data_IF_444038276113
#
_entry.id   IF_444038276113
#
_cell.length_a   1.000
_cell.length_b   1.000
_cell.length_c   1.000
_cell.angle_alpha   90.00
_cell.angle_beta   90.00
_cell.angle_gamma   90.00
#
_symmetry.space_group_name_H-M   'P 1'
#
loop_
_entity.id
_entity.type
_entity.pdbx_description
1 polymer ?
#
# COMPACT_ATOMS: atom_id res chain seq x y z
N UNK A 1 -21.07 12.39 -32.00
CA UNK A 1 -19.82 12.51 -31.58
C UNK A 1 -19.92 11.83 -30.05
N UNK A 2 -19.40 10.65 -29.83
CA UNK A 2 -19.84 9.56 -28.59
C UNK A 2 -18.09 9.96 -27.90
N UNK A 3 -18.52 11.01 -26.99
CA UNK A 3 -17.44 10.77 -26.29
C UNK A 3 -17.29 9.05 -25.33
N UNK A 4 -16.55 8.80 -26.03
CA UNK A 4 -15.81 7.08 -25.00
C UNK A 4 -15.37 7.65 -24.15
N UNK A 5 -15.80 7.55 -22.56
CA UNK A 5 -15.10 7.88 -21.48
C UNK A 5 -14.91 6.20 -21.07
N UNK A 6 -13.11 6.01 -21.55
CA UNK A 6 -12.35 5.25 -20.68
C UNK A 6 -12.28 5.16 -19.45
N UNK A 7 -13.40 4.39 -18.69
CA UNK A 7 -13.54 4.47 -17.35
C UNK A 7 -13.04 3.07 -17.31
N UNK A 8 -11.18 3.77 -16.91
CA UNK A 8 -10.11 2.65 -16.96
C UNK A 8 -10.47 2.35 -15.25
N UNK A 9 -10.95 1.22 -15.07
CA UNK A 9 -11.48 0.33 -13.81
C UNK A 9 -10.32 0.20 -13.62
N UNK A 10 -9.53 1.17 -12.59
CA UNK A 10 -8.01 0.84 -11.82
C UNK A 10 -8.79 -0.05 -10.70
N UNK A 11 -8.45 -1.47 -10.91
CA UNK A 11 -8.78 -2.38 -9.76
C UNK A 11 -7.81 -1.94 -8.40
N UNK A 12 -8.75 -1.64 -7.36
CA UNK A 12 -7.29 -0.82 -6.26
C UNK A 12 -6.54 -2.08 -5.88
N UNK A 13 -5.58 -1.82 -5.49
CA UNK A 13 -4.57 -2.95 -5.47
C UNK A 13 -3.34 -2.09 -3.89
N UNK A 14 -3.50 -2.99 -2.84
CA UNK A 14 -2.21 -2.16 -1.49
C UNK A 14 -1.18 -1.69 -2.28
N UNK A 15 -0.39 -0.75 -1.68
CA UNK A 15 0.91 -0.41 -2.47
C UNK A 15 1.89 -1.56 -1.99
N UNK A 16 3.04 -1.13 -2.63
CA UNK A 16 4.21 -2.48 -2.05
C UNK A 16 4.67 -1.98 -0.77
N UNK A 17 5.27 -3.34 0.05
CA UNK A 17 5.28 -3.16 1.32
C UNK A 17 6.87 -2.17 1.70
N UNK A 18 6.27 -1.18 2.53
CA UNK A 18 8.12 0.12 2.61
C UNK A 18 7.85 0.74 3.86
N UNK A 19 8.83 0.83 4.88
CA UNK A 19 8.73 1.86 5.79
C UNK A 19 8.60 3.20 4.80
N UNK A 20 7.24 3.95 5.35
CA UNK A 20 7.30 5.66 4.60
C UNK A 20 7.64 6.67 5.50
N UNK A 21 7.99 5.88 7.03
CA UNK A 21 8.56 6.59 8.06
C UNK A 21 10.20 6.94 7.89
N UNK A 22 10.29 5.90 7.00
CA UNK A 22 11.90 5.60 6.58
C UNK A 22 12.26 4.17 7.94
N UNK A 23 13.03 3.56 7.62
CA UNK A 23 13.37 2.57 8.46
C UNK A 23 14.45 2.78 9.68
N UNK A 24 14.80 3.80 9.40
CA UNK A 24 15.64 4.33 10.57
C UNK A 24 14.53 4.47 11.74
N UNK A 25 13.47 4.87 11.60
CA UNK A 25 12.01 5.99 12.03
C UNK A 25 11.25 4.23 12.85
N UNK A 26 10.58 3.97 12.31
CA UNK A 26 10.43 2.82 12.71
C UNK A 26 10.92 1.89 13.38
N UNK A 27 12.34 1.28 12.90
CA UNK A 27 13.02 1.06 14.25
C UNK A 27 13.37 1.60 14.93
N UNK A 28 13.61 2.89 15.45
CA UNK A 28 13.82 4.28 16.73
C UNK A 28 12.56 3.81 17.44
N UNK A 29 11.18 3.57 17.01
CA UNK A 29 10.23 3.14 17.69
C UNK A 29 9.94 2.40 18.47
N UNK A 30 10.53 1.02 17.30
CA UNK A 30 10.12 0.13 18.06
C UNK A 30 11.07 -0.37 19.07
N UNK A 31 12.18 0.25 19.45
CA UNK A 31 13.45 -0.02 20.40
C UNK A 31 12.87 0.89 21.36
N UNK A 32 12.45 2.20 21.23
CA UNK A 32 11.91 3.16 22.43
C UNK A 32 11.22 2.84 22.74
N UNK A 33 9.87 2.21 21.87
CA UNK A 33 8.67 1.80 23.00
C UNK A 33 7.91 0.65 22.16
N UNK A 34 8.31 -0.44 22.73
CA UNK A 34 8.28 -1.83 21.78
C UNK A 34 6.81 -2.26 22.08
N UNK A 35 5.81 -1.37 23.13
CA UNK A 35 4.57 -1.83 23.49
C UNK A 35 3.76 -0.99 22.76
N UNK A 36 4.25 0.15 22.50
CA UNK A 36 3.22 1.11 21.19
C UNK A 36 3.39 0.48 19.73
N UNK A 37 5.09 0.36 19.66
CA UNK A 37 4.94 -0.23 18.42
C UNK A 37 4.22 -1.69 18.14
N UNK A 38 4.41 -2.25 19.12
CA UNK A 38 3.95 -3.98 18.42
C UNK A 38 1.82 -3.33 18.72
N UNK A 39 1.77 -2.89 19.54
CA UNK A 39 0.39 -2.47 19.52
C UNK A 39 -0.38 -1.56 18.30
N UNK A 40 0.39 -0.98 17.75
CA UNK A 40 0.54 -0.55 16.30
C UNK A 40 -0.10 -1.24 15.22
N UNK A 41 1.64 -2.20 15.18
CA UNK A 41 1.64 -2.89 14.19
C UNK A 41 0.43 -4.01 13.89
N UNK A 42 -0.10 -4.77 15.30
CA UNK A 42 -0.85 -5.60 15.35
C UNK A 42 -2.29 -5.05 15.33
N UNK A 43 -2.77 -3.87 15.07
CA UNK A 43 -4.36 -3.23 15.30
C UNK A 43 -4.43 -2.20 14.51
N UNK A 44 -3.42 -1.26 13.80
CA UNK A 44 -3.20 -0.21 13.16
C UNK A 44 -3.20 -0.57 11.78
N UNK A 45 -4.03 -0.18 10.76
CA UNK A 45 -3.82 -1.01 9.34
C UNK A 45 -3.27 0.04 8.98
N UNK A 46 -3.06 1.24 9.35
CA UNK A 46 -2.25 2.16 8.23
C UNK A 46 -0.86 2.12 8.71
N UNK A 47 -0.73 1.73 10.19
CA UNK A 47 0.65 1.89 10.82
C UNK A 47 1.15 0.29 9.85
N UNK A 48 0.54 -0.59 10.19
CA UNK A 48 0.80 -1.84 9.17
C UNK A 48 0.87 -1.88 8.06
N UNK A 49 0.41 -1.19 7.35
CA UNK A 49 -0.09 -1.51 5.53
C UNK A 49 1.09 -0.29 4.99
N UNK A 50 1.02 0.84 5.74
CA UNK A 50 1.55 2.07 4.81
C UNK A 50 2.44 2.96 5.62
N UNK A 51 3.07 2.98 7.14
CA UNK A 51 3.84 3.65 7.86
C UNK A 51 5.12 2.92 7.88
N UNK A 52 5.12 1.87 8.47
CA UNK A 52 5.86 1.15 8.82
C UNK A 52 5.82 -0.64 8.24
N UNK A 53 5.71 -0.84 7.13
CA UNK A 53 5.00 -2.22 7.09
C UNK A 53 6.04 -2.96 7.00
N UNK A 54 7.45 -2.36 6.62
CA UNK A 54 8.51 -3.48 6.57
C UNK A 54 9.04 -4.16 7.86
N UNK A 55 9.11 -3.07 9.22
CA UNK A 55 9.61 -3.51 10.00
C UNK A 55 8.64 -3.71 10.88
N UNK A 56 7.51 -4.21 10.65
CA UNK A 56 6.15 -4.57 11.44
C UNK A 56 6.22 -6.16 10.87
N UNK A 57 6.58 -6.36 9.39
CA UNK A 57 6.28 -7.91 8.78
C UNK A 57 7.63 -8.35 9.80
N UNK A 58 9.09 -8.21 9.87
CA UNK A 58 10.04 -8.30 10.54
C UNK A 58 9.67 -8.32 11.69
N UNK A 59 8.94 -7.91 12.50
CA UNK A 59 8.72 -7.98 13.93
C UNK A 59 7.85 -9.29 14.13
N UNK A 60 6.35 -9.29 13.55
CA UNK A 60 5.45 -10.83 13.26
C UNK A 60 5.92 -11.70 13.20
N UNK A 61 7.29 -12.00 12.30
CA UNK A 61 8.27 -13.10 11.73
C UNK A 61 9.06 -12.92 13.17
N UNK A 62 10.04 -12.44 13.73
CA UNK A 62 11.20 -12.49 14.29
C UNK A 62 10.39 -12.66 15.74
N UNK A 63 9.16 -12.19 15.96
CA UNK A 63 8.69 -12.62 17.30
C UNK A 63 7.59 -14.23 17.14
N UNK A 64 7.63 -14.38 16.26
CA UNK A 64 6.16 -15.72 16.19
C UNK A 64 5.19 -15.40 16.28
N UNK A 65 4.53 -13.98 16.35
CA UNK A 65 3.23 -14.20 16.56
C UNK A 65 2.03 -14.70 15.84
N UNK A 66 1.23 -15.29 16.45
CA UNK A 66 0.12 -16.11 15.91
C UNK A 66 -0.38 -15.17 14.94
N UNK A 67 -0.96 -15.77 14.03
CA UNK A 67 -1.67 -14.93 12.52
C UNK A 67 -3.35 -14.14 13.03
N UNK A 68 -3.74 -14.95 14.70
CA UNK A 68 -4.53 -14.54 14.86
C UNK A 68 -4.50 -12.96 15.75
N UNK A 69 -3.34 -12.87 16.40
CA UNK A 69 -3.07 -11.61 16.58
C UNK A 69 -2.94 -10.57 15.78
N UNK A 70 -3.27 -10.72 14.26
CA UNK A 70 -3.05 -10.04 13.41
C UNK A 70 -4.65 -10.22 12.52
N UNK A 71 -5.37 -11.01 13.08
CA UNK A 71 -6.54 -10.89 12.53
C UNK A 71 -7.89 -9.62 11.72
N UNK A 72 -7.52 -8.87 12.63
CA UNK A 72 -8.03 -7.40 12.33
C UNK A 72 -7.41 -7.14 11.26
N UNK A 73 -6.21 -7.11 10.85
CA UNK A 73 -5.21 -6.73 9.85
C UNK A 73 -5.84 -7.45 8.46
N UNK A 74 -6.05 -8.75 8.27
CA UNK A 74 -6.75 -9.34 7.88
C UNK A 74 -8.47 -8.87 6.98
N UNK A 75 -8.39 -7.76 7.30
CA UNK A 75 -9.81 -7.16 6.79
C UNK A 75 -9.44 -5.72 6.35
N UNK A 76 -10.54 -5.25 5.53
CA UNK A 76 -10.70 -3.88 5.55
C UNK A 76 -10.53 -3.12 6.86
N UNK A 77 -10.13 -1.42 7.31
CA UNK A 77 -9.99 -0.97 8.57
C UNK A 77 -11.23 -0.80 8.85
N UNK A 78 -11.79 -0.94 10.39
CA UNK A 78 -13.16 -0.97 11.03
C UNK A 78 -13.77 0.28 10.50
N UNK A 79 -12.86 1.54 10.87
CA UNK A 79 -13.48 2.86 10.25
C UNK A 79 -12.51 3.12 9.13
N UNK A 80 -13.49 3.03 7.77
CA UNK A 80 -12.95 2.86 6.54
C UNK A 80 -14.08 4.25 6.04
N UNK A 81 -13.43 5.63 5.63
CA UNK A 81 -13.95 6.19 5.28
C UNK A 81 -13.30 7.24 4.45
N UNK A 82 -14.14 8.29 3.62
CA UNK A 82 -13.13 9.27 2.66
C UNK A 82 -12.44 10.11 3.67
N UNK A 83 -11.43 10.87 3.55
CA UNK A 83 -10.84 11.90 4.13
C UNK A 83 -11.29 13.44 3.52
N UNK A 84 -11.54 13.55 2.93
CA UNK A 84 -12.33 14.79 1.82
C UNK A 84 -13.69 14.32 1.59
N UNK A 85 -14.15 15.31 1.38
CA UNK A 85 -15.62 15.42 1.26
C UNK A 85 -16.33 14.07 -0.41
N UNK A 86 -17.56 14.24 -0.71
CA UNK A 86 -17.62 13.34 -1.41
C UNK A 86 -17.67 13.70 -2.51
N UNK A 87 -17.56 14.96 -2.47
CA UNK A 87 -17.91 15.72 -4.50
C UNK A 87 -16.15 16.01 -4.89
N UNK A 88 -15.11 16.05 -3.82
CA UNK A 88 -13.79 15.97 -3.82
C UNK A 88 -13.56 14.47 -4.70
N UNK A 89 -14.13 13.87 -3.79
CA UNK A 89 -13.83 12.10 -4.06
C UNK A 89 -14.05 11.41 -5.41
N UNK A 90 -15.35 11.72 -5.53
CA UNK A 90 -15.92 11.71 -6.73
C UNK A 90 -15.41 12.58 -7.95
N UNK A 91 -14.76 13.54 -7.90
CA UNK A 91 -13.85 14.40 -8.92
C UNK A 91 -12.51 13.86 -8.70
N UNK A 92 -11.96 13.27 -7.80
CA UNK A 92 -10.32 12.68 -7.67
C UNK A 92 -10.43 11.66 -8.55
N UNK A 93 -11.53 10.81 -8.32
CA UNK A 93 -11.77 9.33 -8.82
C UNK A 93 -11.96 9.46 -10.65
N UNK A 94 -12.58 10.15 -10.65
CA UNK A 94 -12.97 10.56 -12.13
C UNK A 94 -11.55 11.44 -12.89
N UNK A 95 -10.91 12.29 -12.57
CA UNK A 95 -10.09 12.57 -13.09
C UNK A 95 -8.84 12.71 -12.72
N UNK A 96 -8.49 12.30 -11.45
CA UNK A 96 -7.51 12.61 -10.63
C UNK A 96 -6.92 13.84 -10.18
N UNK A 97 -5.94 14.04 -9.78
CA UNK A 97 -5.24 15.50 -8.52
C UNK A 97 -3.68 15.43 -9.48
N UNK A 98 -3.53 16.19 -10.49
CA UNK A 98 -1.93 15.80 -10.96
C UNK A 98 -1.68 14.77 -11.91
N UNK A 99 -0.25 14.54 -10.48
CA UNK A 99 -0.01 12.90 -10.60
C UNK A 99 -0.59 11.84 -10.17
N UNK A 100 -1.69 11.86 -9.67
CA UNK A 100 -2.41 11.44 -8.32
C UNK A 100 -3.79 10.79 -8.79
N UNK A 101 -3.97 9.64 -8.72
CA UNK A 101 -5.08 8.93 -9.19
C UNK A 101 -5.48 7.61 -8.34
N UNK A 102 -6.87 7.26 -8.07
CA UNK A 102 -6.97 5.85 -7.70
C UNK A 102 -5.58 4.84 -7.79
N UNK A 103 -5.35 4.94 -8.86
CA UNK A 103 -4.06 4.15 -8.91
C UNK A 103 -2.92 4.09 -8.07
N UNK A 104 -2.67 5.02 -7.55
CA UNK A 104 -1.82 5.73 -6.62
C UNK A 104 -1.76 5.16 -5.19
N UNK A 105 -2.33 4.34 -5.05
CA UNK A 105 -2.75 3.37 -3.88
C UNK A 105 -2.16 4.35 -2.17
N UNK A 106 -0.79 5.00 -2.48
CA UNK A 106 -0.27 5.22 -1.25
C UNK A 106 -1.03 6.98 -1.08
N UNK A 107 -1.33 7.14 -1.85
CA UNK A 107 -2.25 8.37 -2.06
C UNK A 107 -3.43 8.74 -1.49
N UNK A 108 -4.18 7.78 -2.92
CA UNK A 108 -5.69 7.34 -2.52
C UNK A 108 -6.37 6.57 -1.32
N UNK A 109 -5.58 6.05 -0.47
CA UNK A 109 -5.77 5.40 0.91
C UNK A 109 -6.34 6.39 1.67
N UNK A 110 -4.86 7.80 1.88
CA UNK A 110 -5.50 8.39 2.54
C UNK A 110 -5.77 9.80 2.41
N UNK A 111 -6.86 10.02 1.37
CA UNK A 111 -7.27 11.05 0.73
C UNK A 111 -8.95 10.86 0.33
N UNK A 112 -8.99 9.74 -0.12
CA UNK A 112 -10.61 9.21 -0.72
C UNK A 112 -10.57 7.28 -0.67
N UNK A 113 -10.43 6.95 0.37
CA UNK A 113 -10.09 5.64 0.55
C UNK A 113 -11.60 4.76 -0.02
N UNK A 114 -12.75 5.77 0.89
CA UNK A 114 -13.77 4.48 0.75
C UNK A 114 -13.86 4.90 -1.23
N UNK A 115 -13.90 5.78 -1.65
CA UNK A 115 -14.28 6.11 -2.65
C UNK A 115 -13.81 5.48 -3.98
N UNK A 116 -11.91 5.29 -3.44
CA UNK A 116 -11.38 4.52 -4.50
C UNK A 116 -11.34 3.04 -4.42
N UNK A 117 -11.99 2.32 -3.53
CA UNK A 117 -12.62 1.30 -3.59
C UNK A 117 -11.10 0.61 -2.68
N UNK A 118 -10.47 1.24 -1.43
CA UNK A 118 -9.91 0.75 -0.76
C UNK A 118 -10.43 0.01 0.63
N UNK A 119 -11.95 0.18 0.74
CA UNK A 119 -12.29 -0.41 1.63
C UNK A 119 -13.07 -1.97 1.33
N UNK A 120 -12.22 -2.67 0.92
CA UNK A 120 -12.76 -3.95 0.69
C UNK A 120 -11.54 -5.25 1.66
N UNK A 121 -12.43 -6.22 1.97
CA UNK A 121 -11.35 -6.96 2.71
C UNK A 121 -11.01 -7.80 1.81
N UNK A 122 -11.68 -8.07 0.86
CA UNK A 122 -10.46 -9.14 -0.48
C UNK A 122 -9.06 -8.15 -0.55
N UNK A 123 -8.48 -7.36 -0.40
CA UNK A 123 -7.55 -6.49 -0.65
C UNK A 123 -6.48 -7.04 0.59
N UNK A 124 -6.89 -7.28 1.50
CA UNK A 124 -6.21 -7.83 2.55
C UNK A 124 -5.77 -8.84 3.65
N UNK A 125 -6.65 -9.70 2.36
CA UNK A 125 -6.13 -10.98 2.93
C UNK A 125 -5.30 -11.53 3.09
N UNK A 126 -4.57 -12.23 4.19
CA UNK A 126 -3.32 -12.57 4.10
C UNK A 126 -2.61 -13.43 3.22
N UNK A 127 -3.77 -14.13 2.19
CA UNK A 127 -3.08 -14.36 0.98
C UNK A 127 -2.42 -13.67 -0.19
N UNK A 128 -2.82 -12.22 -0.08
CA UNK A 128 -2.64 -11.60 -0.53
C UNK A 128 -1.95 -10.13 -0.03
N UNK A 129 -1.05 -10.38 0.80
CA UNK A 129 0.11 -9.71 1.43
C UNK A 129 1.02 -9.04 0.51
N UNK A 130 0.65 -7.62 0.51
CA UNK A 130 1.41 -6.57 -0.49
C UNK A 130 3.09 -7.24 -0.24
N UNK A 131 3.61 -7.11 -1.35
CA UNK A 131 5.01 -8.07 -1.95
C UNK A 131 6.12 -6.55 -1.36
N UNK A 132 7.41 -7.25 -1.35
CA UNK A 132 8.00 -5.44 -0.55
C UNK A 132 8.07 -5.03 -1.79
N UNK A 133 8.66 -3.49 -1.67
CA UNK A 133 8.62 -2.85 -2.87
C UNK A 133 9.82 -3.49 -3.33
N UNK A 134 10.29 -3.36 -4.46
CA UNK A 134 11.50 -3.58 -5.29
C UNK A 134 12.28 -2.19 -5.00
N UNK A 135 13.87 -2.64 -4.45
CA UNK A 135 14.51 -1.53 -4.33
C UNK A 135 14.64 -0.94 -5.49
N UNK A 136 15.02 0.05 -5.73
CA UNK A 136 16.21 0.70 -6.95
C UNK A 136 17.29 0.61 -6.92
N UNK A 137 18.19 -1.06 -6.52
CA UNK A 137 19.33 -1.50 -6.92
C UNK A 137 19.30 -1.29 -8.38
N UNK A 138 20.39 0.01 -8.55
CA UNK A 138 21.40 0.32 -10.15
C UNK A 138 21.16 -1.08 -10.23
N UNK A 139 21.14 -1.78 -11.15
CA UNK A 139 21.93 -3.30 -11.33
C UNK A 139 22.75 -2.67 -11.50
N UNK A 140 24.23 -3.39 -10.54
CA UNK A 140 25.71 -3.89 -11.17
C UNK A 140 25.43 -4.76 -10.50
N UNK A 141 25.56 -5.87 -11.65
CA UNK A 141 26.07 -7.88 -11.47
C UNK A 141 25.17 -8.68 -11.34
N UNK A 142 25.53 -9.21 -13.01
CA UNK A 142 24.50 -10.41 -13.41
C UNK A 142 24.07 -10.64 -14.83
N UNK A 143 24.50 -10.73 -15.80
CA UNK A 143 23.89 -11.24 -16.97
C UNK A 143 22.68 -12.11 -17.12
N UNK A 144 21.69 -12.24 -17.05
CA UNK A 144 20.82 -12.87 -17.48
C UNK A 144 19.31 -12.36 -17.55
N UNK A 145 19.32 -11.13 -17.91
CA UNK A 145 17.79 -11.06 -18.47
C UNK A 145 17.61 -11.10 -20.08
N UNK A 146 17.60 -11.75 -21.12
CA UNK A 146 17.65 -12.32 -21.87
C UNK A 146 16.02 -12.39 -22.06
N UNK A 147 15.11 -11.87 -21.88
CA UNK A 147 14.02 -11.73 -22.29
C UNK A 147 12.88 -10.84 -22.58
N UNK A 148 13.10 -9.00 -21.94
CA UNK A 148 12.42 -8.13 -22.22
C UNK A 148 12.90 -7.02 -23.06
N UNK A 149 14.19 -6.91 -23.72
CA UNK A 149 14.66 -5.88 -24.39
C UNK A 149 14.79 -5.68 -26.10
N UNK A 150 13.01 -6.20 -26.28
CA UNK A 150 12.60 -5.95 -27.63
C UNK A 150 11.41 -5.07 -27.82
N UNK A 151 11.99 -3.48 -27.64
CA UNK A 151 10.52 -2.63 -27.73
C UNK A 151 10.93 -1.46 -27.75
N UNK A 152 12.34 -0.90 -27.09
CA UNK A 152 13.11 -0.20 -27.49
C UNK A 152 13.81 0.56 -28.73
N UNK A 153 13.00 0.32 -30.30
CA UNK A 153 13.65 0.93 -31.06
C UNK A 153 12.44 0.92 -31.92
N UNK A 154 11.55 1.58 -32.09
CA UNK A 154 10.57 2.41 -33.06
C UNK A 154 10.38 4.17 -32.72
N UNK A 155 11.62 4.86 -32.57
CA UNK A 155 11.31 5.97 -32.40
C UNK A 155 12.64 6.54 -33.36
#
# INVERSE_FOLDING_TARGET
>A
MMVVILIYSDTPSLPCCRDRFGEQSCQGLRKAQPALFEKRCLNDHDFHTLDCCAECRKYIELHKIHPENTKLLQKAPIVCRDKHSLNFCRRFKARGLGKFSCANAEFAVRVCRHTCGYCNDTLYDATKSAPFCATNTATNLGPNYSFLQRLRHLV
#
